data_IF_369258051757
#
_entry.id   IF_369258051757
#
_cell.length_a   1.000
_cell.length_b   1.000
_cell.length_c   1.000
_cell.angle_alpha   90.00
_cell.angle_beta   90.00
_cell.angle_gamma   90.00
#
_symmetry.space_group_name_H-M   'P 1'
#
loop_
_entity.id
_entity.type
_entity.pdbx_description
1 polymer ?
#
# COMPACT_ATOMS: atom_id res chain seq x y z
N UNK A 1 -0.36 -0.19 29.52
CA UNK A 1 -0.57 -0.85 28.24
C UNK A 1 -0.94 -0.29 27.09
N UNK A 2 -1.49 0.46 26.48
CA UNK A 2 -2.00 1.00 24.91
C UNK A 2 0.20 1.26 24.70
N UNK A 3 0.36 1.80 25.13
CA UNK A 3 2.13 2.38 24.38
C UNK A 3 2.69 1.14 23.88
N UNK A 4 2.71 0.14 24.69
CA UNK A 4 3.04 -1.06 24.74
C UNK A 4 2.45 -1.94 23.42
N UNK A 5 1.35 -1.93 23.20
CA UNK A 5 0.14 -2.84 22.49
C UNK A 5 0.97 -2.08 20.90
N UNK A 6 1.02 -0.82 20.33
CA UNK A 6 1.15 0.17 19.26
C UNK A 6 2.70 -0.64 19.33
N UNK A 7 3.36 -0.71 19.63
CA UNK A 7 4.82 -1.20 19.49
C UNK A 7 4.49 -2.47 18.88
N UNK A 8 3.83 -3.33 19.75
CA UNK A 8 3.83 -4.88 19.28
C UNK A 8 3.05 -4.71 17.96
N UNK A 9 1.93 -4.38 17.80
CA UNK A 9 1.62 -3.95 16.22
C UNK A 9 2.37 -3.57 15.06
N UNK A 10 3.05 -2.40 15.65
CA UNK A 10 3.90 -2.13 14.04
C UNK A 10 5.25 -2.98 14.21
N UNK A 11 5.21 -4.02 15.11
CA UNK A 11 6.57 -5.08 15.22
C UNK A 11 5.99 -6.00 14.47
N UNK A 12 4.75 -6.51 14.35
CA UNK A 12 3.97 -7.55 13.41
C UNK A 12 3.85 -6.94 12.38
N UNK A 13 3.37 -6.03 11.75
CA UNK A 13 3.44 -5.36 10.40
C UNK A 13 4.33 -5.03 9.78
N UNK A 14 5.23 -4.77 10.56
CA UNK A 14 6.86 -5.03 9.90
C UNK A 14 7.50 -6.21 9.91
N UNK A 15 6.67 -7.31 10.36
CA UNK A 15 7.61 -8.59 10.03
C UNK A 15 6.88 -8.89 8.33
N UNK A 16 5.28 -8.49 8.88
CA UNK A 16 4.54 -8.64 7.50
C UNK A 16 4.95 -8.24 6.31
N UNK A 17 5.64 -7.18 6.38
CA UNK A 17 6.35 -6.23 5.69
C UNK A 17 7.27 -7.05 4.68
N UNK A 18 8.56 -7.46 5.61
CA UNK A 18 9.50 -8.35 5.41
C UNK A 18 9.22 -9.63 4.91
N UNK A 19 8.03 -10.54 5.58
CA UNK A 19 7.82 -11.38 4.25
C UNK A 19 7.23 -11.73 3.10
N UNK A 20 7.01 -10.47 2.93
CA UNK A 20 6.20 -9.73 1.58
C UNK A 20 7.10 -9.88 0.45
N UNK A 21 8.34 -8.30 0.90
CA UNK A 21 9.52 -8.39 -0.12
C UNK A 21 10.37 -9.46 -0.15
N UNK A 22 10.41 -10.11 0.79
CA UNK A 22 11.07 -11.47 -0.02
C UNK A 22 11.34 -12.05 -1.43
N UNK A 23 12.64 -11.24 -1.77
CA UNK A 23 13.12 -11.43 -2.99
C UNK A 23 12.56 -12.53 -4.00
N UNK A 24 12.09 -12.97 -4.90
CA UNK A 24 12.10 -13.70 -5.41
C UNK A 24 13.34 -14.29 -6.06
N UNK A 25 13.72 -15.51 -5.53
CA UNK A 25 15.12 -16.19 -5.72
C UNK A 25 16.26 -16.81 -4.16
N UNK A 26 15.61 -16.38 -3.13
CA UNK A 26 16.32 -16.45 -1.45
C UNK A 26 15.45 -17.60 -1.32
N UNK A 27 15.32 -18.74 -1.72
CA UNK A 27 14.60 -20.07 -0.54
C UNK A 27 15.58 -20.04 0.48
N UNK A 28 14.80 -19.06 1.70
CA UNK A 28 15.21 -19.46 2.70
C UNK A 28 13.74 -20.57 3.08
N UNK A 29 14.24 -21.74 3.25
CA UNK A 29 12.99 -22.45 3.68
C UNK A 29 12.73 -22.32 4.76
N UNK A 30 11.64 -22.18 5.46
CA UNK A 30 11.01 -22.37 7.07
C UNK A 30 10.82 -20.98 7.96
N UNK A 31 11.05 -19.88 7.14
CA UNK A 31 10.33 -18.64 7.63
C UNK A 31 8.89 -18.04 6.83
N UNK A 32 7.65 -18.27 7.08
CA UNK A 32 7.06 -18.07 6.18
C UNK A 32 6.55 -16.46 7.46
N UNK A 33 7.23 -15.41 7.15
CA UNK A 33 7.35 -14.16 8.42
C UNK A 33 5.36 -13.89 7.90
N UNK A 34 5.52 -13.90 6.88
CA UNK A 34 4.02 -12.78 6.45
C UNK A 34 2.61 -13.61 6.88
N UNK A 35 2.43 -15.16 6.74
CA UNK A 35 1.57 -15.97 7.53
C UNK A 35 1.49 -15.79 8.79
N UNK A 36 2.88 -15.99 9.73
CA UNK A 36 3.47 -16.03 11.06
C UNK A 36 2.70 -14.67 12.16
N UNK A 37 2.49 -13.42 10.87
CA UNK A 37 2.18 -12.26 11.30
C UNK A 37 0.48 -12.29 11.26
N UNK A 38 0.14 -12.95 10.06
CA UNK A 38 -1.26 -12.79 10.68
C UNK A 38 -2.04 -13.65 11.36
N UNK A 39 -1.14 -14.67 11.69
CA UNK A 39 -1.61 -15.52 12.58
C UNK A 39 -1.19 -14.93 14.10
N UNK A 40 -0.13 -14.11 14.75
CA UNK A 40 -0.48 -13.61 15.70
C UNK A 40 -1.19 -12.52 15.57
N UNK A 41 -1.52 -11.57 14.71
CA UNK A 41 -2.50 -11.11 14.54
C UNK A 41 -4.07 -11.45 15.26
N UNK A 42 -4.41 -12.27 14.49
CA UNK A 42 -5.60 -13.28 15.14
C UNK A 42 -5.43 -13.98 16.47
N UNK A 43 -4.28 -14.35 17.09
CA UNK A 43 -4.45 -14.91 17.93
C UNK A 43 -4.45 -13.67 19.35
N UNK A 44 -4.50 -12.48 18.92
CA UNK A 44 -4.25 -10.93 19.81
C UNK A 44 -5.58 -10.39 19.48
N UNK A 45 -6.51 -10.56 18.32
CA UNK A 45 -7.78 -10.05 18.03
C UNK A 45 -8.58 -11.01 19.24
N UNK A 46 -8.59 -12.19 18.85
CA UNK A 46 -9.02 -13.25 19.69
C UNK A 46 -9.38 -13.00 21.33
N UNK A 47 -7.87 -12.68 21.70
CA UNK A 47 -7.60 -12.23 22.84
C UNK A 47 -8.23 -10.84 23.91
N UNK A 48 -7.96 -9.91 23.10
CA UNK A 48 -8.16 -8.58 23.18
C UNK A 48 -9.19 -7.86 22.22
N UNK A 49 -11.17 -8.17 22.17
CA UNK A 49 -11.77 -8.26 20.98
C UNK A 49 -12.00 -6.75 21.70
N UNK A 50 -11.78 -6.14 22.33
CA UNK A 50 -11.72 -4.73 22.28
C UNK A 50 -10.79 -3.57 21.90
N UNK A 51 -10.07 -4.26 21.71
CA UNK A 51 -8.99 -3.33 20.92
C UNK A 51 -9.01 -3.54 19.02
N UNK A 52 -9.34 -1.71 18.72
CA UNK A 52 -9.73 -1.61 17.56
C UNK A 52 -8.41 -1.71 16.53
N UNK A 53 -7.01 -1.41 16.94
CA UNK A 53 -5.96 -1.43 16.19
C UNK A 53 -5.60 -2.93 15.78
N UNK A 54 -5.85 -3.71 16.37
CA UNK A 54 -5.62 -5.03 16.51
C UNK A 54 -6.79 -5.60 14.71
N UNK A 55 -7.41 -5.60 15.18
CA UNK A 55 -8.68 -5.74 14.36
C UNK A 55 -8.27 -5.38 13.04
N UNK A 56 -8.19 -3.79 12.94
CA UNK A 56 -7.20 -2.96 12.20
C UNK A 56 -6.14 -3.11 11.45
N UNK A 57 -5.48 -3.50 12.00
CA UNK A 57 -3.91 -4.73 10.83
C UNK A 57 -4.07 -5.93 11.17
N UNK A 58 -5.15 -6.63 11.63
CA UNK A 58 -5.68 -7.93 11.13
C UNK A 58 -6.27 -7.70 9.74
N UNK A 59 -7.09 -7.09 9.11
CA UNK A 59 -7.73 -6.29 8.51
C UNK A 59 -7.01 -6.26 7.19
N UNK A 60 -6.17 -5.17 7.83
CA UNK A 60 -5.10 -4.57 6.67
C UNK A 60 -4.19 -5.79 5.71
N UNK A 61 -3.67 -6.29 6.40
CA UNK A 61 -2.98 -7.69 6.14
C UNK A 61 -3.91 -8.65 5.17
N UNK A 62 -4.54 -8.60 5.62
CA UNK A 62 -5.82 -10.24 5.07
C UNK A 62 -6.15 -9.09 3.96
N UNK A 63 -6.59 -8.23 3.44
CA UNK A 63 -6.75 -7.76 2.37
C UNK A 63 -5.33 -7.41 1.48
N UNK A 64 -4.52 -7.47 1.90
CA UNK A 64 -3.18 -7.40 1.53
C UNK A 64 -3.14 -8.97 0.71
N UNK A 65 -3.15 -9.78 1.42
CA UNK A 65 -2.85 -11.12 0.82
C UNK A 65 -3.82 -11.71 -0.24
N UNK A 66 -5.08 -11.27 0.28
CA UNK A 66 -5.90 -11.53 -0.90
C UNK A 66 -6.04 -11.38 -2.22
N UNK A 67 -4.82 -10.13 -2.50
CA UNK A 67 -4.40 -9.62 -3.71
C UNK A 67 -2.95 -10.62 -4.15
N UNK A 68 -2.36 -11.04 -3.40
CA UNK A 68 -1.24 -11.66 -3.24
C UNK A 68 -0.87 -12.32 -4.37
N UNK A 69 -1.85 -13.25 -4.90
CA UNK A 69 -1.19 -13.95 -6.11
C UNK A 69 -1.71 -13.53 -7.70
N UNK A 70 -2.38 -12.21 -7.65
CA UNK A 70 -2.47 -10.97 -8.86
C UNK A 70 -1.39 -10.65 -8.54
N UNK A 71 0.16 -10.38 -7.72
CA UNK A 71 1.15 -8.99 -7.62
C UNK A 71 2.18 -9.32 -8.56
N UNK A 72 2.10 -10.80 -9.21
CA UNK A 72 3.12 -11.31 -10.40
C UNK A 72 2.65 -12.17 -11.54
N UNK A 73 2.93 -11.52 -12.46
CA UNK A 73 2.36 -12.76 -13.93
C UNK A 73 2.85 -14.46 -12.90
N UNK A 74 2.86 -14.91 -14.43
CA UNK A 74 2.99 -16.59 -14.07
C UNK A 74 4.47 -16.44 -14.16
N UNK A 75 5.00 -15.34 -15.38
CA UNK A 75 6.62 -15.43 -15.61
C UNK A 75 7.21 -14.22 -14.31
N UNK A 76 6.94 -13.96 -13.33
CA UNK A 76 7.24 -13.15 -12.43
C UNK A 76 7.25 -11.71 -12.40
N UNK A 77 6.73 -11.11 -12.98
CA UNK A 77 6.48 -9.49 -13.60
C UNK A 77 5.90 -8.73 -12.73
N UNK A 78 6.60 -7.50 -12.15
CA UNK A 78 5.24 -7.11 -10.91
C UNK A 78 4.24 -6.28 -12.24
N UNK A 79 3.44 -6.65 -11.15
CA UNK A 79 1.44 -5.98 -11.74
C UNK A 79 1.20 -4.94 -10.61
N UNK A 80 1.07 -3.60 -11.09
CA UNK A 80 0.78 -2.60 -10.23
C UNK A 80 -0.90 -2.75 -9.64
N UNK A 81 -1.50 -2.48 -8.56
CA UNK A 81 -2.78 -2.79 -8.59
C UNK A 81 -3.66 -2.20 -9.71
N UNK A 82 -3.58 -1.10 -10.09
CA UNK A 82 -4.50 -1.01 -11.32
C UNK A 82 -4.58 -1.66 -12.41
N UNK A 83 -3.83 -2.68 -12.61
CA UNK A 83 -3.45 -3.76 -13.65
C UNK A 83 -3.74 -5.48 -13.60
N UNK A 84 -3.99 -5.34 -11.92
CA UNK A 84 -4.21 -6.36 -11.56
C UNK A 84 -5.52 -7.01 -11.92
N UNK A 85 -5.69 -8.51 -12.06
CA UNK A 85 -7.43 -8.88 -12.27
C UNK A 85 -7.87 -9.10 -11.23
N UNK A 86 -9.09 -8.39 -10.43
CA UNK A 86 -9.65 -8.86 -9.31
C UNK A 86 -10.35 -10.04 -9.44
N UNK A 87 -10.28 -10.81 -10.41
CA UNK A 87 -11.47 -12.09 -10.38
C UNK A 87 -10.61 -13.10 -9.54
N UNK A 88 -9.03 -12.74 -10.07
CA UNK A 88 -8.06 -13.41 -8.95
C UNK A 88 -7.80 -13.24 -7.93
N UNK A 89 -8.57 -12.41 -6.88
CA UNK A 89 -8.36 -12.10 -5.92
C UNK A 89 -9.32 -12.80 -4.46
N UNK A 90 -8.76 -13.53 -3.31
CA UNK A 90 -9.28 -14.65 -2.44
C UNK A 90 -10.70 -13.64 -2.12
N UNK A 91 -11.19 -14.19 -2.30
CA UNK A 91 -12.89 -13.85 -1.80
C UNK A 91 -13.48 -14.26 -0.21
N UNK A 92 -12.37 -15.06 0.11
CA UNK A 92 -12.90 -15.67 1.19
C UNK A 92 -11.42 -14.64 2.30
N UNK A 93 -10.33 -14.17 1.78
CA UNK A 93 -9.96 -13.24 2.94
C UNK A 93 -10.30 -12.01 2.92
N UNK A 94 -11.03 -11.23 1.71
CA UNK A 94 -11.35 -10.20 1.71
C UNK A 94 -12.86 -10.07 2.99
N UNK A 95 -13.71 -11.16 2.80
CA UNK A 95 -14.47 -11.23 3.48
C UNK A 95 -14.45 -11.18 4.94
N UNK A 96 -13.37 -12.06 5.56
CA UNK A 96 -12.93 -11.93 6.65
C UNK A 96 -12.32 -10.65 7.00
N UNK A 97 -11.10 -9.92 5.87
CA UNK A 97 -11.37 -8.69 6.44
C UNK A 97 -12.11 -7.36 6.51
N UNK A 98 -13.21 -7.47 5.62
CA UNK A 98 -14.46 -6.69 5.79
C UNK A 98 -14.80 -7.10 7.42
N UNK A 99 -15.08 -7.74 8.25
CA UNK A 99 -15.50 -8.87 9.28
C UNK A 99 -14.91 -8.01 10.57
N UNK A 100 -13.36 -8.12 10.04
CA UNK A 100 -12.40 -7.34 10.88
C UNK A 100 -13.03 -5.60 11.23
N UNK A 101 -12.71 -5.16 9.77
CA UNK A 101 -12.53 -4.05 9.70
C UNK A 101 -13.95 -3.34 10.59
N UNK A 102 -15.00 -4.11 10.45
CA UNK A 102 -16.43 -4.02 10.56
C UNK A 102 -16.40 -4.11 12.25
N UNK A 103 -15.71 -4.91 13.18
CA UNK A 103 -15.16 -5.00 14.71
C UNK A 103 -14.44 -4.02 14.71
N UNK A 104 -13.55 -3.19 13.95
CA UNK A 104 -13.03 -2.44 14.77
C UNK A 104 -13.55 -1.20 14.68
N UNK A 105 -14.76 -0.72 13.19
CA UNK A 105 -14.97 0.23 13.26
C UNK A 105 -16.08 0.46 14.37
N UNK A 106 -17.00 -0.71 15.09
CA UNK A 106 -17.73 -0.70 15.93
C UNK A 106 -17.75 0.08 17.56
N UNK A 107 -16.30 -0.30 17.78
CA UNK A 107 -15.39 0.09 18.86
C UNK A 107 -15.31 1.47 19.20
N UNK A 108 -15.56 2.19 17.66
CA UNK A 108 -15.73 3.93 18.05
C UNK A 108 -14.61 4.37 18.22
N UNK A 109 -12.89 3.97 17.81
CA UNK A 109 -11.66 4.65 18.14
C UNK A 109 -10.78 4.44 16.98
N UNK A 110 -10.69 5.38 15.88
CA UNK A 110 -9.85 5.41 14.95
C UNK A 110 -8.63 5.34 15.08
N UNK A 111 -7.88 4.52 13.96
CA UNK A 111 -6.94 4.36 14.62
C UNK A 111 -5.91 4.11 13.40
N UNK A 112 -4.65 3.90 13.10
CA UNK A 112 -3.83 3.97 12.05
C UNK A 112 -4.14 3.07 10.63
N UNK A 113 -4.00 1.69 11.26
CA UNK A 113 -4.25 0.27 10.81
C UNK A 113 -5.66 0.35 10.49
N UNK A 114 -6.61 0.44 10.94
CA UNK A 114 -8.28 0.91 10.76
C UNK A 114 -7.98 1.74 9.29
N UNK A 115 -7.66 2.55 9.51
CA UNK A 115 -7.71 3.96 8.79
C UNK A 115 -6.59 3.00 6.71
N UNK A 116 -5.89 2.23 7.51
CA UNK A 116 -4.77 1.60 6.22
C UNK A 116 -5.80 0.35 5.37
N UNK A 117 -6.56 -0.44 6.45
CA UNK A 117 -7.34 -1.33 6.15
C UNK A 117 -8.57 -0.79 5.38
N UNK A 118 -8.94 0.41 5.95
CA UNK A 118 -10.19 1.15 4.94
C UNK A 118 -9.98 1.29 3.29
N UNK A 119 -8.38 1.84 3.09
CA UNK A 119 -8.16 2.52 1.96
C UNK A 119 -8.20 0.96 1.03
N UNK A 120 -7.98 -0.45 1.75
CA UNK A 120 -7.67 -1.38 1.07
C UNK A 120 -9.09 -2.27 0.85
N UNK A 121 -9.83 -1.86 1.73
CA UNK A 121 -11.51 -2.38 1.67
C UNK A 121 -11.96 -1.81 0.46
N UNK A 122 -12.00 0.01 -0.18
CA UNK A 122 -12.33 0.72 -1.13
C UNK A 122 -11.63 0.21 -2.45
N UNK A 123 -10.25 -0.03 -2.52
CA UNK A 123 -9.34 -0.86 -3.64
C UNK A 123 -10.39 -2.27 -4.00
N UNK A 124 -10.64 -2.74 -2.75
CA UNK A 124 -11.23 -4.68 -3.28
C UNK A 124 -12.58 -4.33 -3.66
N UNK A 125 -13.31 -3.26 -3.51
CA UNK A 125 -14.76 -3.07 -4.24
C UNK A 125 -14.45 -3.21 -5.56
N UNK A 126 -13.44 -2.95 -6.08
CA UNK A 126 -13.54 -2.92 -7.51
C UNK A 126 -13.79 -4.42 -8.07
N UNK A 127 -13.76 -5.05 -7.38
CA UNK A 127 -14.08 -6.61 -7.83
C UNK A 127 -15.75 -6.91 -8.19
N UNK A 128 -16.50 -5.47 -7.65
CA UNK A 128 -17.92 -6.13 -7.57
C UNK A 128 -18.52 -4.63 -8.07
N UNK A 129 -17.61 -3.51 -8.58
CA UNK A 129 -17.99 -2.16 -8.85
C UNK A 129 -17.83 -1.80 -10.26
N UNK A 130 -16.73 -2.59 -10.27
CA UNK A 130 -15.47 -2.20 -11.50
C UNK A 130 -14.73 -1.37 -11.75
N UNK A 131 -14.72 -0.64 -10.60
CA UNK A 131 -14.57 1.37 -10.18
C UNK A 131 -13.70 1.50 -9.10
N UNK A 132 -12.83 2.34 -8.81
CA UNK A 132 -12.08 2.09 -7.48
C UNK A 132 -12.92 3.82 -7.26
N UNK A 133 -13.17 3.86 -5.72
CA UNK A 133 -13.52 5.01 -5.22
C UNK A 133 -12.70 6.16 -4.42
N UNK A 134 -11.95 6.31 -5.73
CA UNK A 134 -11.04 7.41 -5.10
C UNK A 134 -11.53 8.97 -4.50
N UNK A 135 -12.73 9.67 -4.54
CA UNK A 135 -12.86 10.25 -3.51
C UNK A 135 -12.95 9.80 -1.72
N UNK A 136 -13.58 8.66 -1.95
CA UNK A 136 -13.49 8.07 -0.40
C UNK A 136 -11.87 7.47 -0.17
N UNK A 137 -10.84 7.27 -0.87
CA UNK A 137 -9.80 6.95 -0.69
C UNK A 137 -9.14 8.12 -0.23
N UNK A 138 -9.41 9.38 -0.75
CA UNK A 138 -8.64 10.62 -0.75
C UNK A 138 -8.98 10.87 0.78
N UNK A 139 -9.97 10.89 1.22
CA UNK A 139 -10.47 10.94 2.33
C UNK A 139 -10.00 10.15 3.56
N UNK A 140 -9.96 9.15 3.45
CA UNK A 140 -8.99 8.51 4.32
C UNK A 140 -8.14 8.48 4.34
N UNK A 141 -6.99 8.82 3.68
CA UNK A 141 -5.68 10.02 3.37
C UNK A 141 -5.65 10.86 4.35
N UNK A 142 -6.57 11.53 4.06
CA UNK A 142 -6.69 12.81 4.82
C UNK A 142 -6.50 12.73 6.69
N UNK A 143 -7.23 12.06 6.65
CA UNK A 143 -7.05 11.22 8.05
C UNK A 143 -6.04 10.53 8.35
N UNK A 144 -5.73 9.80 7.56
CA UNK A 144 -4.34 8.86 7.95
C UNK A 144 -3.45 10.13 7.99
N UNK A 145 -3.12 11.06 7.03
CA UNK A 145 -1.63 11.75 7.37
C UNK A 145 -1.92 12.93 8.51
N UNK A 146 -3.51 13.18 8.73
CA UNK A 146 -3.51 13.66 10.24
C UNK A 146 -3.01 13.13 11.40
N UNK A 147 -3.47 11.62 11.20
CA UNK A 147 -3.16 11.09 12.37
C UNK A 147 -1.86 10.24 12.68
N UNK A 148 -1.40 9.66 11.29
CA UNK A 148 -0.14 8.94 11.48
C UNK A 148 0.93 9.98 9.75
N UNK A 149 1.52 10.94 9.69
CA UNK A 149 2.25 12.06 8.66
C UNK A 149 3.33 10.59 8.37
N UNK A 150 3.23 9.72 7.72
CA UNK A 150 4.22 8.74 7.43
C UNK A 150 4.39 9.26 5.97
N UNK A 151 5.79 9.09 5.46
CA UNK A 151 6.36 9.60 3.82
C UNK A 151 5.40 8.53 3.20
N UNK A 152 5.16 7.37 3.51
CA UNK A 152 4.71 6.75 2.54
C UNK A 152 2.83 7.19 2.13
N UNK A 153 2.08 7.35 3.50
CA UNK A 153 0.91 7.81 3.42
C UNK A 153 0.58 9.42 2.67
N UNK A 154 1.94 10.00 2.71
CA UNK A 154 1.72 10.97 2.13
C UNK A 154 1.81 11.17 0.59
N UNK A 155 2.77 10.63 0.41
CA UNK A 155 2.79 9.99 -1.38
C UNK A 155 1.71 8.84 -1.79
N UNK A 156 0.96 8.45 -1.09
CA UNK A 156 0.13 7.66 -2.02
C UNK A 156 -1.74 8.68 -1.72
N UNK A 157 -1.21 9.36 -0.61
CA UNK A 157 -2.43 10.57 -1.07
C UNK A 157 -2.24 10.83 -2.18
N UNK A 158 -0.94 11.73 -2.92
CA UNK A 158 -0.54 12.23 -3.63
C UNK A 158 -0.90 11.48 -4.94
N UNK A 159 -0.75 10.08 -4.86
CA UNK A 159 -1.73 9.10 -5.79
C UNK A 159 -2.75 9.38 -6.29
N UNK A 160 -3.91 9.22 -5.05
CA UNK A 160 -4.81 9.15 -5.03
C UNK A 160 -5.49 10.27 -5.15
N UNK A 161 -5.04 11.77 -5.28
CA UNK A 161 -5.38 13.06 -6.12
C UNK A 161 -4.71 12.56 -7.59
N UNK A 162 -4.14 12.16 -8.12
CA UNK A 162 -3.76 12.44 -8.98
C UNK A 162 -4.69 11.21 -10.00
N UNK A 163 -5.13 10.10 -9.16
CA UNK A 163 -6.07 9.20 -9.92
C UNK A 163 -7.60 10.07 -10.28
N UNK A 164 -7.95 11.13 -9.35
CA UNK A 164 -9.41 11.87 -8.58
C UNK A 164 -9.32 13.12 -9.68
N UNK A 165 -8.36 13.72 -9.91
CA UNK A 165 -8.31 14.79 -10.45
C UNK A 165 -7.26 15.48 -11.41
N UNK A 166 -6.79 14.24 -11.91
CA UNK A 166 -5.76 14.33 -12.77
C UNK A 166 -4.29 14.66 -12.29
N UNK A 167 -2.66 14.28 -13.38
CA UNK A 167 -1.40 14.36 -12.79
C UNK A 167 -0.95 15.58 -12.18
N UNK A 168 -1.13 16.80 -12.66
CA UNK A 168 -1.41 17.74 -11.98
C UNK A 168 -1.60 17.87 -10.80
N UNK A 169 -2.85 17.75 -10.21
CA UNK A 169 -3.11 17.74 -8.83
C UNK A 169 -2.00 17.12 -8.11
N UNK A 170 -1.54 15.45 -8.60
CA UNK A 170 -0.49 14.99 -7.46
C UNK A 170 0.08 15.60 -7.66
N UNK A 171 1.01 16.02 -8.73
CA UNK A 171 1.88 16.81 -8.37
C UNK A 171 2.47 18.00 -7.70
N UNK A 172 1.52 19.09 -7.96
CA UNK A 172 1.13 19.70 -6.80
C UNK A 172 1.20 18.86 -5.00
N UNK A 173 0.49 18.09 -4.83
CA UNK A 173 0.82 17.39 -3.58
C UNK A 173 2.43 16.37 -3.23
N UNK A 174 2.89 15.99 -4.35
CA UNK A 174 4.09 15.92 -4.02
C UNK A 174 5.28 16.87 -3.64
N UNK A 175 4.92 18.35 -4.65
CA UNK A 175 5.47 19.14 -4.56
C UNK A 175 5.59 19.83 -2.54
N UNK A 176 5.15 19.18 -2.05
CA UNK A 176 4.55 20.08 -0.59
C UNK A 176 5.43 19.09 0.20
N UNK A 177 5.76 17.81 0.23
CA UNK A 177 6.63 17.09 0.87
C UNK A 177 7.73 17.32 0.69
N UNK A 178 8.54 17.32 1.52
CA UNK A 178 10.36 17.94 2.09
C UNK A 178 10.81 16.63 0.90
N UNK A 179 12.02 17.75 -0.15
CA UNK A 179 12.89 17.03 -0.97
C UNK A 179 13.90 16.21 0.02
N UNK A 180 14.55 16.33 0.79
CA UNK A 180 15.21 15.71 1.89
C UNK A 180 14.79 14.67 1.83
N UNK A 181 14.10 14.55 2.77
CA UNK A 181 13.13 13.17 3.68
C UNK A 181 12.72 12.39 2.38
N UNK A 182 12.30 12.36 1.19
CA UNK A 182 12.43 11.61 -0.14
C UNK A 182 13.61 11.21 -0.87
N UNK A 183 14.76 12.09 -0.63
CA UNK A 183 16.01 11.44 -1.66
C UNK A 183 16.09 9.98 -1.90
N UNK A 184 15.91 9.03 -0.45
CA UNK A 184 16.28 7.81 -0.46
C UNK A 184 14.62 7.13 -0.17
N UNK A 185 13.62 7.75 -1.15
CA UNK A 185 12.31 6.93 -0.95
C UNK A 185 12.19 6.66 -2.27
N UNK A 186 12.36 5.23 -2.97
CA UNK A 186 11.91 4.87 -4.07
C UNK A 186 10.27 5.14 -4.83
N UNK A 187 9.19 4.98 -3.84
CA UNK A 187 7.69 5.14 -4.09
C UNK A 187 7.96 6.73 -4.59
N UNK A 188 8.06 7.58 -3.78
CA UNK A 188 8.17 8.97 -4.58
C UNK A 188 8.29 9.09 -5.76
N UNK A 189 9.60 8.89 -5.97
CA UNK A 189 10.74 8.70 -7.43
C UNK A 189 9.37 8.03 -8.67
N UNK A 190 8.88 6.63 -7.87
CA UNK A 190 8.37 6.63 -9.17
C UNK A 190 7.07 7.01 -9.36
N UNK A 191 6.21 7.74 -8.33
CA UNK A 191 5.19 8.02 -8.50
C UNK A 191 4.98 9.65 -8.92
N UNK A 192 6.42 9.86 -8.73
CA UNK A 192 6.62 11.51 -9.85
C UNK A 192 6.90 11.02 -10.85
N UNK A 193 7.69 10.38 -11.35
CA UNK A 193 7.95 9.91 -12.94
C UNK A 193 6.33 9.40 -13.33
N UNK A 194 5.86 8.58 -13.10
CA UNK A 194 4.61 8.64 -13.40
C UNK A 194 3.94 9.20 -13.98
N UNK A 195 3.53 10.30 -12.68
CA UNK A 195 2.81 11.34 -12.60
C UNK A 195 3.22 12.61 -14.15
N UNK A 196 4.40 12.87 -14.11
CA UNK A 196 5.08 13.50 -14.75
C UNK A 196 4.69 13.14 -16.29
N UNK A 197 5.09 11.86 -16.23
CA UNK A 197 4.44 11.52 -18.37
C UNK A 197 2.85 11.36 -18.22
N UNK A 198 1.88 11.41 -17.28
CA UNK A 198 0.57 11.28 -18.20
C UNK A 198 0.58 12.86 -17.82
N UNK A 199 1.40 13.94 -17.09
CA UNK A 199 0.62 15.30 -17.69
C UNK A 199 1.43 15.77 -19.30
N UNK A 200 2.07 15.00 -20.07
CA UNK A 200 2.80 15.15 -21.25
C UNK A 200 2.97 16.14 -21.78
N UNK A 201 3.81 16.69 -20.65
CA UNK A 201 4.92 18.39 -21.29
C UNK A 201 5.81 17.47 -21.78
N UNK A 202 6.11 18.01 -23.06
CA UNK A 202 7.32 18.02 -24.12
C UNK A 202 8.67 18.60 -23.15
N UNK A 203 8.52 19.37 -21.81
CA UNK A 203 9.48 20.41 -21.43
C UNK A 203 10.13 19.07 -19.94
N UNK A 204 9.30 18.35 -20.70
CA UNK A 204 9.32 17.53 -18.71
C UNK A 204 10.30 16.43 -19.25
N UNK A 205 10.20 15.99 -19.95
CA UNK A 205 11.12 14.71 -20.95
C UNK A 205 12.08 14.04 -20.19
N UNK A 206 13.25 15.15 -20.12
CA UNK A 206 14.28 15.46 -19.19
C UNK A 206 13.95 14.81 -17.46
N UNK A 207 12.84 15.80 -16.77
CA UNK A 207 12.37 15.50 -15.73
C UNK A 207 11.73 14.74 -15.47
N UNK A 208 11.13 13.47 -15.66
CA UNK A 208 10.28 12.31 -16.39
C UNK A 208 12.17 11.55 -16.33
N UNK A 209 13.01 11.51 -16.97
CA UNK A 209 13.36 10.18 -17.48
C UNK A 209 14.72 10.15 -15.76
N UNK A 210 15.02 11.76 -15.58
CA UNK A 210 15.42 11.60 -13.78
C UNK A 210 15.02 11.19 -13.26
N UNK A 211 13.52 10.97 -12.96
CA UNK A 211 12.58 10.34 -11.67
C UNK A 211 12.75 8.90 -11.88
N UNK A 212 12.78 8.41 -13.12
CA UNK A 212 12.45 7.18 -13.54
C UNK A 212 14.37 6.46 -13.32
N UNK A 213 14.40 7.25 -13.55
CA UNK A 213 16.61 7.23 -13.03
C UNK A 213 16.61 6.76 -11.51
N UNK A 214 15.90 7.37 -10.91
CA UNK A 214 16.04 7.99 -9.19
C UNK A 214 15.48 6.64 -8.84
N UNK A 215 14.07 6.17 -9.52
CA UNK A 215 13.24 5.38 -9.13
C UNK A 215 13.68 4.05 -9.21
N UNK A 216 14.74 3.57 -10.25
CA UNK A 216 15.30 2.31 -10.73
C UNK A 216 16.36 2.24 -9.97
N UNK A 217 17.02 3.34 -9.55
CA UNK A 217 18.31 3.30 -8.87
C UNK A 217 18.42 2.81 -7.63
N UNK A 218 16.93 3.14 -6.80
CA UNK A 218 16.79 2.63 -5.74
C UNK A 218 15.85 1.24 -5.03
N UNK A 219 15.32 0.89 -6.64
CA UNK A 219 14.48 -0.65 -6.41
C UNK A 219 15.36 -1.43 -5.79
N UNK A 220 14.84 -1.66 -5.03
CA UNK A 220 15.54 -3.31 -4.69
C UNK A 220 15.20 -4.56 -4.75
N UNK A 221 13.54 -4.19 -5.02
CA UNK A 221 12.89 -5.79 -6.22
C UNK A 221 13.80 -5.74 -7.31
N UNK A 222 13.73 -7.23 -7.84
CA UNK A 222 14.25 -7.29 -9.84
C UNK A 222 13.07 -6.56 -9.97
N UNK A 223 11.92 -7.34 -10.11
CA UNK A 223 10.91 -7.55 -10.75
C UNK A 223 10.34 -5.53 -10.53
N UNK A 224 10.06 -5.11 -9.71
CA UNK A 224 9.90 -3.72 -9.77
C UNK A 224 10.85 -2.84 -9.91
N UNK A 225 12.25 -3.11 -10.17
CA UNK A 225 13.18 -2.65 -11.29
C UNK A 225 12.92 -2.86 -12.57
N UNK A 226 12.27 -3.96 -13.23
CA UNK A 226 12.12 -4.25 -14.28
C UNK A 226 10.98 -3.55 -15.03
N UNK A 227 10.02 -3.37 -14.19
CA UNK A 227 8.80 -2.54 -14.77
C UNK A 227 8.91 -1.32 -14.65
N UNK A 228 9.78 -0.34 -13.98
CA UNK A 228 10.17 0.18 -13.75
C UNK A 228 11.04 1.09 -15.60
N UNK A 229 11.80 0.43 -15.27
CA UNK A 229 12.87 -0.04 -17.15
C UNK A 229 11.91 -0.15 -17.87
N UNK A 230 10.94 -0.47 -18.09
CA UNK A 230 9.97 -1.11 -19.25
C UNK A 230 8.61 0.27 -19.42
N UNK A 231 8.57 0.88 -18.01
CA UNK A 231 7.22 1.90 -18.01
C UNK A 231 8.58 3.12 -18.25
N UNK A 232 9.89 3.45 -18.19
CA UNK A 232 11.31 4.34 -18.74
C UNK A 232 11.16 4.32 -20.36
N UNK A 233 10.77 3.22 -21.01
CA UNK A 233 10.69 2.97 -22.49
C UNK A 233 12.53 3.28 -23.27
#
# INVERSE_FOLDING_TARGET
>A
LPQRLDAVLEAIYAAYGLGRDEVAGVDQPGLDLAGEAVWLARFFSDRLPDEPEIHGLLALMLFCDARSAARRTADGHYVPLSEQNPATWSAAAIREAETELAAASRLGRIGRFQLEAAIQSVHTERAQTGRTNWPAIIVFYEHLVELAPTLGARVAQAAAVAEAHGAAAGLAQLDRIDRASVASYQPFWAVRAHLLRQAGETSAAAEVNAAYDRAIGLAQDPATRQFLLDRRG
#
